data_IF_580683889283
#
_entry.id   IF_580683889283
#
_cell.length_a   1.000
_cell.length_b   1.000
_cell.length_c   1.000
_cell.angle_alpha   90.00
_cell.angle_beta   90.00
_cell.angle_gamma   90.00
#
_symmetry.space_group_name_H-M   'P 1'
#
loop_
_entity.id
_entity.type
_entity.pdbx_description
1 polymer ?
#
# COMPACT_ATOMS: atom_id res chain seq x y z
N UNK A 1 -14.58 -2.98 14.99
CA UNK A 1 -15.85 -4.31 14.50
C UNK A 1 -15.19 -5.26 14.42
N UNK A 2 -15.08 -6.06 14.65
CA UNK A 2 -14.43 -7.98 14.40
C UNK A 2 -14.73 -7.98 13.42
N UNK A 3 -14.40 -8.79 12.32
CA UNK A 3 -14.84 -8.78 10.91
C UNK A 3 -14.02 -10.44 10.41
N UNK A 4 -14.54 -11.05 10.05
CA UNK A 4 -14.53 -12.33 9.59
C UNK A 4 -13.51 -12.34 8.62
N UNK A 5 -12.19 -13.46 8.60
CA UNK A 5 -10.80 -13.48 7.83
C UNK A 5 -11.26 -14.88 6.92
N UNK A 6 -11.35 -14.61 5.88
CA UNK A 6 -11.26 -15.73 4.94
C UNK A 6 -9.52 -15.84 4.13
N UNK A 7 -8.88 -16.87 3.85
CA UNK A 7 -7.67 -16.78 3.41
C UNK A 7 -6.77 -15.01 3.94
N UNK A 8 -6.60 -13.89 3.40
CA UNK A 8 -5.91 -12.86 3.62
C UNK A 8 -6.95 -11.75 3.06
N UNK A 9 -8.33 -12.25 3.28
CA UNK A 9 -9.66 -11.02 2.84
C UNK A 9 -10.11 -10.93 4.18
N UNK A 10 -10.26 -9.72 4.65
CA UNK A 10 -11.90 -9.20 5.44
C UNK A 10 -13.12 -9.45 5.08
N UNK A 11 -14.36 -10.11 5.04
CA UNK A 11 -15.40 -10.32 4.56
C UNK A 11 -16.25 -9.56 5.74
N UNK A 12 -16.50 -8.65 4.82
CA UNK A 12 -17.37 -7.26 4.91
C UNK A 12 -18.89 -7.99 5.83
N UNK A 13 -19.62 -8.65 4.94
CA UNK A 13 -21.39 -9.00 4.94
C UNK A 13 -21.26 -10.59 5.32
N UNK A 14 -20.39 -10.79 6.61
CA UNK A 14 -20.54 -12.32 7.36
C UNK A 14 -21.22 -11.76 8.71
N UNK A 15 -22.24 -12.40 8.77
CA UNK A 15 -23.03 -12.25 10.08
C UNK A 15 -23.42 -13.22 10.68
N UNK A 16 -21.69 -14.48 10.72
CA UNK A 16 -22.46 -15.61 11.47
C UNK A 16 -21.95 -15.51 12.95
N UNK A 17 -22.25 -16.11 13.48
CA UNK A 17 -21.52 -16.19 14.78
C UNK A 17 -20.27 -16.24 15.03
N UNK A 18 -19.34 -15.41 15.82
CA UNK A 18 -17.75 -15.59 16.46
C UNK A 18 -17.83 -16.97 16.93
N UNK A 19 -16.82 -17.79 16.57
CA UNK A 19 -16.62 -19.53 17.41
C UNK A 19 -14.92 -19.60 18.06
N UNK A 20 -14.83 -20.09 18.73
CA UNK A 20 -13.62 -20.40 19.21
C UNK A 20 -12.58 -21.19 18.02
N UNK A 21 -11.29 -20.54 18.04
CA UNK A 21 -10.06 -20.29 16.96
C UNK A 21 -10.53 -19.74 15.67
N UNK A 22 -11.40 -19.16 15.46
CA UNK A 22 -11.78 -17.90 13.76
C UNK A 22 -10.74 -17.32 13.93
N UNK A 23 -10.13 -17.22 13.04
CA UNK A 23 -9.40 -15.95 12.22
C UNK A 23 -10.42 -14.76 11.90
N UNK A 24 -9.87 -13.53 12.87
CA UNK A 24 -10.64 -12.47 12.83
C UNK A 24 -9.63 -11.20 12.52
N UNK A 25 -10.61 -10.01 11.61
CA UNK A 25 -9.71 -8.59 11.91
C UNK A 25 -10.22 -7.78 12.28
N UNK A 26 -10.09 -6.71 13.04
CA UNK A 26 -10.32 -5.63 13.77
C UNK A 26 -10.40 -4.20 12.89
N UNK A 27 -11.79 -4.13 12.58
CA UNK A 27 -11.73 -2.95 11.81
C UNK A 27 -11.70 -1.66 13.11
N UNK A 28 -11.19 -0.73 12.89
CA UNK A 28 -11.45 0.76 13.66
C UNK A 28 -12.50 1.16 13.18
N UNK A 29 -13.46 1.69 13.28
CA UNK A 29 -14.83 2.03 13.32
C UNK A 29 -14.46 4.14 12.92
N UNK A 30 -15.16 4.33 12.42
CA UNK A 30 -15.53 5.35 11.86
C UNK A 30 -13.96 5.39 10.68
N UNK A 31 -12.77 5.11 10.19
CA UNK A 31 -11.68 5.08 9.80
C UNK A 31 -11.71 4.59 8.21
N UNK A 32 -11.00 4.99 7.91
CA UNK A 32 -10.78 4.31 5.93
C UNK A 32 -10.37 3.47 5.96
N UNK A 33 -11.08 2.07 6.08
CA UNK A 33 -10.65 1.09 5.86
C UNK A 33 -9.01 0.14 6.78
N UNK A 34 -9.57 1.07 8.34
CA UNK A 34 -8.28 0.59 8.93
C UNK A 34 -8.64 -0.26 9.82
N UNK A 35 -7.34 -1.39 10.09
CA UNK A 35 -7.60 -2.29 10.69
C UNK A 35 -6.70 -2.31 11.80
N UNK A 36 -6.70 -2.86 12.75
CA UNK A 36 -5.78 -3.70 13.80
C UNK A 36 -5.03 -4.34 13.64
N UNK A 37 -3.60 -4.09 13.40
CA UNK A 37 -2.28 -4.88 13.09
C UNK A 37 -1.48 -5.61 13.82
N UNK A 38 -0.82 -5.83 13.64
CA UNK A 38 0.92 -6.30 14.32
C UNK A 38 2.03 -6.08 13.36
N UNK A 39 2.60 -5.39 13.66
CA UNK A 39 4.46 -4.72 13.13
C UNK A 39 5.43 -5.44 14.19
N UNK A 40 5.87 -6.73 13.54
CA UNK A 40 6.70 -7.09 14.84
C UNK A 40 6.70 -6.84 16.62
N UNK A 41 6.76 -6.44 17.19
CA UNK A 41 6.26 -6.07 19.20
C UNK A 41 5.34 -4.89 18.59
N UNK A 42 5.15 -4.26 17.63
CA UNK A 42 4.00 -3.01 17.99
C UNK A 42 2.61 -3.35 17.30
N UNK A 43 1.52 -2.63 18.25
CA UNK A 43 0.56 -2.66 17.56
C UNK A 43 0.63 -1.09 16.54
N UNK A 44 -0.61 -1.06 15.45
CA UNK A 44 0.13 -0.19 14.52
C UNK A 44 -1.39 -0.18 14.01
N UNK A 45 -2.12 0.42 13.15
CA UNK A 45 -3.08 0.75 12.32
C UNK A 45 -2.79 0.54 10.95
N UNK A 46 -3.15 -0.69 10.35
CA UNK A 46 -3.11 -0.70 8.64
C UNK A 46 -4.10 -0.55 7.57
N UNK A 47 -4.28 0.36 6.55
CA UNK A 47 -4.76 0.34 5.84
C UNK A 47 -4.80 -1.00 4.83
N UNK A 48 -5.85 -1.70 5.21
CA UNK A 48 -6.37 -2.81 4.31
C UNK A 48 -6.28 -2.27 2.77
N UNK A 49 -5.62 -3.34 1.74
CA UNK A 49 -5.67 -2.64 0.33
C UNK A 49 -6.51 -3.98 -0.48
N UNK A 50 -7.35 -3.64 -1.74
CA UNK A 50 -7.67 -4.69 -2.08
C UNK A 50 -9.09 -4.95 -2.51
N UNK A 51 -9.70 -3.18 -1.92
CA UNK A 51 -11.43 -3.52 -2.44
C UNK A 51 -11.31 -2.01 -3.09
N UNK A 52 -11.15 -1.74 -4.20
CA UNK A 52 -11.19 -0.90 -5.37
C UNK A 52 -10.99 0.98 -5.31
N UNK A 53 -10.49 0.99 -3.79
CA UNK A 53 -9.87 2.56 -4.11
C UNK A 53 -8.49 3.14 -3.74
N UNK A 54 -7.60 2.30 -3.73
CA UNK A 54 -6.28 2.66 -3.44
C UNK A 54 -5.52 1.39 -4.14
N UNK A 55 -4.71 1.82 -5.20
CA UNK A 55 -3.68 1.01 -5.85
C UNK A 55 -2.23 0.19 -4.77
N UNK A 56 -2.06 -0.37 -4.65
CA UNK A 56 -0.73 -0.48 -4.09
C UNK A 56 0.24 -1.46 -4.50
N UNK A 57 1.47 -0.97 -4.77
CA UNK A 57 2.94 -1.67 -4.83
C UNK A 57 3.87 -2.39 -4.19
N UNK A 58 3.68 -4.02 -4.64
CA UNK A 58 4.96 -4.32 -3.70
C UNK A 58 6.47 -4.38 -4.08
N UNK A 59 7.59 -4.06 -3.83
CA UNK A 59 8.89 -4.05 -3.55
C UNK A 59 9.11 -5.37 -3.05
N UNK A 60 9.87 -6.50 -3.47
CA UNK A 60 10.76 -7.60 -2.91
C UNK A 60 12.03 -7.14 -3.15
N UNK A 61 12.95 -7.68 -2.28
CA UNK A 61 14.61 -7.10 -2.49
C UNK A 61 15.25 -7.62 -1.19
N UNK A 62 16.13 -6.43 -0.74
CA UNK A 62 17.30 -7.00 0.60
C UNK A 62 17.46 -5.69 0.71
N UNK A 63 17.75 -5.85 2.22
CA UNK A 63 18.54 -4.44 3.26
C UNK A 63 17.13 -3.19 3.20
N UNK A 64 16.11 -3.58 2.88
CA UNK A 64 14.71 -2.49 2.98
C UNK A 64 15.46 -2.31 4.78
N UNK A 65 14.63 -0.71 5.12
CA UNK A 65 14.53 -0.12 6.13
C UNK A 65 13.33 0.42 6.40
N UNK A 66 12.67 0.52 7.77
CA UNK A 66 11.68 1.63 7.97
C UNK A 66 12.24 2.65 7.74
N UNK A 67 13.35 3.60 7.62
CA UNK A 67 13.73 4.98 6.86
C UNK A 67 13.89 5.09 5.37
N UNK A 68 13.61 4.03 5.04
CA UNK A 68 12.96 4.12 3.34
C UNK A 68 12.21 4.33 2.83
N UNK A 69 11.73 5.29 1.57
CA UNK A 69 10.47 5.64 1.45
C UNK A 69 10.43 5.10 -0.21
N UNK A 70 9.27 4.86 -1.10
CA UNK A 70 9.36 5.00 -2.40
C UNK A 70 8.92 5.85 -2.85
N UNK A 71 9.58 6.51 -3.96
CA UNK A 71 9.15 7.59 -4.59
C UNK A 71 9.23 6.92 -6.55
N UNK A 72 7.68 7.51 -7.14
CA UNK A 72 7.56 7.68 -8.09
C UNK A 72 8.20 8.78 -8.66
N UNK A 73 9.06 8.83 -9.78
CA UNK A 73 9.83 10.47 -10.19
C UNK A 73 10.12 11.33 -9.33
N UNK A 74 9.20 11.83 -9.51
CA UNK A 74 9.41 13.25 -7.59
C UNK A 74 8.11 13.38 -7.06
N UNK A 75 7.41 12.40 -6.80
CA UNK A 75 6.54 12.04 -6.19
C UNK A 75 6.58 10.77 -4.96
N UNK A 76 7.03 11.47 -3.60
CA UNK A 76 6.83 10.48 -2.51
C UNK A 76 5.56 9.82 -2.69
N UNK A 77 5.93 8.77 -2.15
CA UNK A 77 4.77 7.49 -2.05
C UNK A 77 4.76 6.99 -0.13
N UNK A 78 3.21 7.17 -0.13
CA UNK A 78 2.78 6.75 1.28
C UNK A 78 3.76 5.22 1.46
N UNK A 79 4.59 4.86 2.37
CA UNK A 79 5.08 3.62 2.62
C UNK A 79 5.12 3.06 3.67
N UNK A 80 5.15 1.19 3.72
CA UNK A 80 4.66 0.46 4.88
C UNK A 80 6.08 -0.21 4.58
N UNK A 81 6.80 -0.71 5.59
CA UNK A 81 7.86 -1.19 5.66
C UNK A 81 7.67 -2.61 6.55
N UNK A 82 7.53 -4.01 5.68
CA UNK A 82 7.42 -5.34 6.24
C UNK A 82 8.33 -5.75 7.00
N UNK A 83 9.32 -5.87 6.34
CA UNK A 83 10.65 -6.80 6.43
C UNK A 83 12.00 -6.23 5.73
N UNK A 84 12.56 -6.62 5.65
CA UNK A 84 14.34 -5.97 5.28
C UNK A 84 13.93 -7.02 3.65
N UNK A 85 13.29 -7.48 3.43
CA UNK A 85 13.05 -7.84 2.12
C UNK A 85 11.66 -7.24 1.33
N UNK A 86 10.86 -7.65 2.00
CA UNK A 86 9.41 -6.67 1.46
C UNK A 86 8.85 -5.28 1.89
N UNK A 87 8.64 -4.18 1.30
CA UNK A 87 7.79 -3.03 1.62
C UNK A 87 6.77 -2.99 0.46
N UNK A 88 5.51 -2.43 1.11
CA UNK A 88 4.10 -1.91 0.39
C UNK A 88 4.61 -0.67 -0.16
N UNK A 89 3.71 0.06 -1.45
CA UNK A 89 3.90 1.72 -1.41
C UNK A 89 2.45 2.12 -1.90
N UNK A 90 1.78 2.87 -1.21
CA UNK A 90 0.57 3.29 -1.84
C UNK A 90 0.76 4.15 -3.55
N UNK A 91 0.46 3.25 -4.82
CA UNK A 91 0.89 4.20 -6.07
C UNK A 91 0.17 5.76 -6.00
N UNK A 92 0.68 6.15 -6.44
CA UNK A 92 0.07 7.98 -5.98
C UNK A 92 -0.86 7.86 -7.40
N UNK A 93 -2.07 8.79 -7.44
CA UNK A 93 -2.72 8.84 -8.41
C UNK A 93 -2.21 10.22 -9.34
N UNK A 94 -2.57 9.73 -10.94
CA UNK A 94 -1.66 10.57 -11.87
C UNK A 94 -1.39 12.03 -11.59
N UNK A 95 -2.31 12.72 -11.50
CA UNK A 95 -2.28 13.96 -10.66
C UNK A 95 -1.22 14.33 -10.01
N UNK A 96 -0.78 13.37 -9.82
CA UNK A 96 0.38 14.15 -8.58
C UNK A 96 1.46 14.66 -9.28
N UNK A 97 1.26 14.10 -10.71
CA UNK A 97 2.77 14.60 -11.67
C UNK A 97 2.57 15.40 -12.46
N UNK A 98 1.45 15.86 -12.74
CA UNK A 98 0.78 17.23 -13.66
C UNK A 98 -0.48 17.63 -13.41
N UNK A 99 -0.62 18.67 -12.46
CA UNK A 99 -1.52 19.72 -12.23
C UNK A 99 -2.45 19.16 -13.70
N UNK A 100 -3.97 19.09 -13.45
CA UNK A 100 -4.93 18.74 -14.12
C UNK A 100 -4.76 17.99 -14.96
N UNK A 101 -4.44 16.20 -14.73
CA UNK A 101 -4.48 15.59 -15.11
C UNK A 101 -5.45 14.65 -14.53
N UNK A 102 -6.65 14.21 -14.83
CA UNK A 102 -7.49 13.64 -14.60
C UNK A 102 -7.68 12.25 -15.16
N UNK A 103 -6.93 11.75 -16.12
CA UNK A 103 -6.84 10.88 -16.68
C UNK A 103 -5.39 10.55 -17.52
N UNK A 104 -5.73 9.47 -17.94
CA UNK A 104 -3.80 8.86 -18.90
C UNK A 104 -4.57 8.39 -20.20
N UNK A 105 -4.10 9.75 -21.04
CA UNK A 105 -4.49 9.41 -22.38
C UNK A 105 -3.38 8.74 -23.17
N UNK A 106 -2.27 8.32 -22.61
CA UNK A 106 -0.71 7.52 -23.27
C UNK A 106 -0.26 6.58 -22.43
N UNK A 107 0.48 5.88 -22.58
CA UNK A 107 1.28 4.90 -21.37
C UNK A 107 2.51 6.37 -20.27
N UNK A 108 2.34 6.56 -19.70
CA UNK A 108 3.17 7.21 -19.06
C UNK A 108 4.32 6.32 -17.78
N UNK A 109 5.53 6.40 -18.26
CA UNK A 109 6.10 5.47 -17.04
C UNK A 109 6.96 6.96 -16.51
N UNK A 110 7.15 6.05 -14.96
CA UNK A 110 7.97 6.77 -14.01
C UNK A 110 8.75 5.85 -13.22
N UNK A 111 10.58 6.42 -13.15
CA UNK A 111 11.10 5.55 -12.29
C UNK A 111 10.74 5.09 -10.66
N UNK A 112 11.54 4.35 -10.68
CA UNK A 112 10.34 3.67 -8.89
C UNK A 112 12.00 4.09 -8.54
N UNK A 113 12.21 4.67 -7.50
CA UNK A 113 13.38 5.15 -6.10
C UNK A 113 13.26 4.77 -4.72
N UNK A 114 13.88 4.52 -4.35
CA UNK A 114 14.44 4.23 -2.49
C UNK A 114 14.79 5.38 -2.16
N UNK A 115 14.54 6.45 -1.40
CA UNK A 115 14.93 7.94 -0.98
C UNK A 115 15.20 7.56 1.15
N UNK A 116 16.27 7.27 1.18
CA UNK A 116 16.32 7.33 2.91
C UNK A 116 15.92 8.94 3.61
N UNK A 117 15.96 8.47 4.44
CA UNK A 117 15.35 9.80 5.77
C UNK A 117 16.42 11.17 5.62
N UNK A 118 17.56 10.90 5.12
CA UNK A 118 18.61 11.41 4.75
C UNK A 118 19.07 12.23 3.64
N UNK A 119 18.38 12.35 2.86
CA UNK A 119 18.52 12.56 0.86
C UNK A 119 18.79 11.22 0.19
N UNK A 120 19.72 10.37 0.71
CA UNK A 120 20.11 9.28 -0.30
C UNK A 120 19.28 8.65 -1.15
N UNK A 121 19.40 8.81 -2.61
CA UNK A 121 18.63 8.55 -3.29
C UNK A 121 19.07 6.54 -3.79
N UNK A 122 18.73 5.82 -3.55
CA UNK A 122 18.96 4.50 -4.39
C UNK A 122 18.06 4.34 -5.45
N UNK A 123 18.70 4.00 -6.96
CA UNK A 123 17.93 3.65 -7.84
C UNK A 123 17.35 2.31 -8.00
N UNK A 124 16.46 1.43 -8.44
CA UNK A 124 16.07 0.35 -8.85
C UNK A 124 16.15 -0.10 -9.45
N UNK A 125 16.33 0.82 -10.69
CA UNK A 125 16.33 0.31 -12.05
C UNK A 125 14.78 -0.28 -12.69
N UNK A 126 13.70 -0.13 -11.48
CA UNK A 126 11.88 -0.20 -11.93
C UNK A 126 11.63 0.63 -12.52
N UNK A 127 10.75 0.96 -12.99
CA UNK A 127 9.50 1.60 -13.69
C UNK A 127 8.20 1.09 -13.32
N UNK A 128 7.27 2.42 -13.10
CA UNK A 128 5.81 1.79 -13.35
C UNK A 128 5.37 2.66 -13.97
N UNK A 129 4.45 1.90 -14.80
CA UNK A 129 3.36 2.31 -16.24
C UNK A 129 2.17 2.72 -15.80
N UNK A 130 1.90 3.54 -15.31
CA UNK A 130 0.08 4.19 -16.02
C UNK A 130 -0.37 4.04 -17.01
N UNK A 131 -1.23 3.30 -17.11
CA UNK A 131 -2.01 2.79 -18.61
C UNK A 131 -3.68 3.32 -18.54
N UNK A 132 -3.87 4.13 -19.47
CA UNK A 132 -5.28 4.39 -19.72
C UNK A 132 -6.28 3.33 -19.48
N UNK A 133 -7.16 3.74 -18.59
CA UNK A 133 -8.44 2.96 -18.97
C UNK A 133 -8.94 2.44 -19.89
N UNK A 134 -9.29 1.16 -20.14
CA UNK A 134 -9.98 0.38 -21.33
C UNK A 134 -11.37 0.94 -21.53
N UNK A 135 -11.60 1.82 -22.40
CA UNK A 135 -12.88 2.44 -22.71
C UNK A 135 -14.06 1.76 -22.98
#
# INVERSE_FOLDING_TARGET
IIRKVDKQTALLDADDPVSQLHKCAFYLKDTERMYLCLSQERIIQFQLNGGGDVAMLELTGQNFTPNLRVWFGDVEAETMYRCGESMLCVVPDISAFREGWRWVRQPVQVPVTLVRNDGIIYSTSLTFTYTPEPG
#
